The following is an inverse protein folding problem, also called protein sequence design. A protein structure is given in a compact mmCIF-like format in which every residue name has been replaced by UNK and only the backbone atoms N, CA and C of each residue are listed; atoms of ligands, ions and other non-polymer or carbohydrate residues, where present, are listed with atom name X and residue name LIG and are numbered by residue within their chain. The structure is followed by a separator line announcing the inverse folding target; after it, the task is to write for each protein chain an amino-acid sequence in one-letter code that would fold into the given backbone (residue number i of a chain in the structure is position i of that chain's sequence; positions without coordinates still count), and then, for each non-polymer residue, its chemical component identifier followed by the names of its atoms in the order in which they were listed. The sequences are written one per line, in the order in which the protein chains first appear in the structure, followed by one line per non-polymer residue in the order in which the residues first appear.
data_IF_690824782109
#
_entry.id   IF_690824782109
#
_cell.length_a   1.000
_cell.length_b   1.000
_cell.length_c   1.000
_cell.angle_alpha   90.00
_cell.angle_beta   90.00
_cell.angle_gamma   90.00
#
_symmetry.space_group_name_H-M   'P 1'
#
loop_
_entity.id
_entity.type
_entity.pdbx_description
1 polymer ?
#
# COMPACT_ATOMS: atom_id res chain seq x y z
N UNK A 1 -16.14 3.09 -1.66
CA UNK A 1 -15.15 4.26 -0.75
C UNK A 1 -15.83 5.63 -1.18
N UNK A 2 -16.12 5.27 0.09
CA UNK A 2 -17.88 6.62 0.56
C UNK A 2 -17.13 8.12 0.54
N UNK A 3 -17.89 9.08 0.72
CA UNK A 3 -17.71 10.40 1.12
C UNK A 3 -17.33 10.43 2.07
N UNK A 4 -17.11 9.69 3.26
CA UNK A 4 -16.60 9.69 4.22
C UNK A 4 -15.04 9.44 4.60
N UNK A 5 -14.42 8.22 3.59
CA UNK A 5 -13.46 7.78 3.57
C UNK A 5 -12.82 8.60 2.90
N UNK A 6 -13.28 9.07 1.88
CA UNK A 6 -12.41 10.07 0.85
C UNK A 6 -12.10 11.54 1.47
N UNK A 7 -12.71 12.30 1.90
CA UNK A 7 -12.46 12.99 2.97
C UNK A 7 -11.36 12.97 3.90
N UNK A 8 -11.42 12.23 4.86
CA UNK A 8 -10.31 11.58 5.42
C UNK A 8 -9.58 11.23 4.94
N UNK A 9 -9.34 10.32 3.87
CA UNK A 9 -7.88 10.74 2.99
C UNK A 9 -7.19 11.48 2.72
N UNK A 10 -7.75 12.26 2.03
CA UNK A 10 -7.48 14.16 2.06
C UNK A 10 -7.17 14.39 3.33
N UNK A 11 -7.22 14.30 4.33
CA UNK A 11 -6.62 15.25 5.60
C UNK A 11 -5.60 14.21 5.86
N UNK A 12 -5.57 12.91 5.69
CA UNK A 12 -4.20 12.25 6.12
C UNK A 12 -3.15 12.91 5.09
N UNK A 13 -3.49 13.01 3.53
CA UNK A 13 -2.45 13.56 2.51
C UNK A 13 -2.01 15.00 3.06
N UNK A 14 -2.79 15.52 3.39
CA UNK A 14 -2.76 17.18 4.20
C UNK A 14 -1.59 16.83 5.49
N UNK A 15 -1.97 16.01 6.49
CA UNK A 15 -1.00 15.90 7.42
C UNK A 15 0.66 15.19 6.64
N UNK A 16 0.62 14.30 5.91
CA UNK A 16 1.80 13.98 5.80
C UNK A 16 2.61 14.89 5.27
N UNK A 17 2.02 15.64 4.01
CA UNK A 17 2.20 17.31 3.29
C UNK A 17 3.22 17.72 4.77
N UNK A 18 2.33 18.17 5.69
CA UNK A 18 2.82 18.93 6.95
C UNK A 18 4.09 18.43 7.55
N UNK A 19 4.35 16.60 7.47
CA UNK A 19 5.35 15.89 8.25
C UNK A 19 6.71 15.77 6.89
N UNK A 20 6.48 16.60 6.33
CA UNK A 20 7.59 17.10 5.66
C UNK A 20 7.52 15.87 3.68
N UNK A 21 6.66 15.23 3.62
CA UNK A 21 6.19 14.29 2.41
C UNK A 21 6.01 15.50 1.03
N UNK A 22 6.91 15.88 0.43
CA UNK A 22 7.06 16.55 -0.28
C UNK A 22 6.63 16.03 -1.78
N UNK A 23 6.66 14.78 -2.39
CA UNK A 23 6.88 14.21 -3.21
C UNK A 23 5.34 14.02 -3.70
N UNK A 24 4.79 15.28 -4.71
CA UNK A 24 3.70 15.24 -5.56
C UNK A 24 3.19 13.53 -5.89
N UNK A 25 3.85 12.93 -6.63
CA UNK A 25 3.38 11.84 -7.32
C UNK A 25 3.43 10.37 -6.15
N UNK A 26 4.14 10.66 -5.34
CA UNK A 26 3.94 10.06 -3.82
C UNK A 26 2.59 10.01 -3.57
N UNK A 27 2.08 11.32 -3.37
CA UNK A 27 0.51 12.17 -2.42
C UNK A 27 -0.64 11.97 -3.43
N UNK A 28 -0.88 11.60 -4.81
CA UNK A 28 -1.27 11.43 -5.99
C UNK A 28 -1.50 10.24 -5.57
N UNK A 29 -0.86 9.45 -5.87
CA UNK A 29 -0.97 7.94 -5.52
C UNK A 29 -1.35 7.30 -4.26
N UNK A 30 -1.32 7.35 -3.25
CA UNK A 30 -2.08 7.33 -2.10
C UNK A 30 -3.40 8.03 -1.88
N UNK A 31 -3.44 9.25 -2.85
CA UNK A 31 -4.95 9.92 -2.71
C UNK A 31 -5.80 8.82 -3.50
N UNK A 32 -5.44 7.89 -4.56
CA UNK A 32 -5.47 7.06 -5.39
C UNK A 32 -6.45 5.79 -4.51
N UNK A 33 -5.65 5.37 -3.46
CA UNK A 33 -5.80 4.02 -3.20
C UNK A 33 -6.78 4.00 -1.77
N UNK A 34 -7.84 3.72 -2.08
CA UNK A 34 -8.43 3.24 -0.49
C UNK A 34 -7.90 2.21 0.34
N UNK A 35 -7.28 3.03 1.44
CA UNK A 35 -6.73 1.97 2.17
C UNK A 35 -7.51 1.62 3.21
N UNK A 36 -9.28 2.05 3.23
CA UNK A 36 -9.71 1.09 4.09
C UNK A 36 -10.12 -0.25 3.49
N UNK A 37 -9.85 -0.27 2.34
CA UNK A 37 -9.86 -2.02 1.66
C UNK A 37 -9.09 -2.48 1.90
N UNK A 38 -8.24 -2.65 2.44
CA UNK A 38 -6.56 -2.81 2.97
C UNK A 38 -6.77 -3.35 4.38
N UNK A 39 -7.55 -2.79 5.15
CA UNK A 39 -7.43 -3.41 7.15
C UNK A 39 -8.21 -3.94 6.77
N UNK A 40 -8.40 -5.02 8.27
CA UNK A 40 -9.03 -5.93 8.87
C UNK A 40 -10.93 -5.57 9.39
N UNK A 41 -11.79 -6.32 9.27
CA UNK A 41 -12.64 -5.59 9.88
C UNK A 41 -12.89 -5.00 10.89
N UNK A 42 -13.66 -4.38 11.25
CA UNK A 42 -13.45 -3.81 12.73
C UNK A 42 -12.45 -2.40 13.06
N UNK A 43 -11.45 -2.52 12.01
CA UNK A 43 -10.82 -1.42 12.09
C UNK A 43 -10.70 -0.26 10.89
N UNK A 44 -11.54 -0.61 9.90
CA UNK A 44 -11.76 0.18 9.24
C UNK A 44 -12.09 2.00 9.36
N UNK A 45 -12.74 2.22 10.31
CA UNK A 45 -12.96 3.42 11.26
C UNK A 45 -11.08 4.24 11.35
N UNK A 46 -9.90 3.43 11.26
CA UNK A 46 -8.92 4.05 11.68
C UNK A 46 -8.26 4.05 10.47
N UNK A 47 -8.54 3.49 9.28
CA UNK A 47 -7.98 3.42 8.35
C UNK A 47 -6.94 4.79 7.70
N UNK A 48 -7.29 5.91 8.28
CA UNK A 48 -6.67 7.29 7.24
C UNK A 48 -5.96 7.73 8.64
N UNK A 49 -5.71 6.71 9.59
CA UNK A 49 -5.25 7.68 11.26
C UNK A 49 -3.67 7.06 10.94
N UNK A 50 -2.43 8.13 10.98
CA UNK A 50 -1.27 7.94 10.63
C UNK A 50 -0.76 6.92 11.75
N UNK A 51 -1.18 5.97 11.47
CA UNK A 51 -0.42 4.78 12.30
C UNK A 51 -0.70 3.41 11.93
N UNK A 52 0.46 2.18 12.12
CA UNK A 52 0.51 1.10 12.20
C UNK A 52 -0.70 0.37 12.48
N UNK A 53 -1.54 -0.95 11.93
CA UNK A 53 -2.02 -1.89 12.67
C UNK A 53 -1.98 -2.90 12.50
N UNK A 54 -2.58 -4.25 13.28
CA UNK A 54 -2.39 -5.31 12.85
C UNK A 54 -3.35 -6.30 11.21
N UNK A 55 -2.70 -7.09 10.91
CA UNK A 55 -3.27 -7.84 9.42
C UNK A 55 -3.12 -9.18 9.88
N UNK A 56 -3.22 -9.77 10.99
CA UNK A 56 -2.88 -11.08 11.24
C UNK A 56 -1.16 -11.56 10.86
N UNK A 57 -0.87 -12.82 10.96
CA UNK A 57 0.42 -13.74 10.71
C UNK A 57 1.30 -12.98 11.62
N UNK A 58 0.96 -12.14 12.89
CA UNK A 58 1.88 -11.62 13.27
C UNK A 58 2.29 -10.17 12.61
N UNK A 59 1.85 -9.84 11.45
CA UNK A 59 2.03 -8.97 10.50
C UNK A 59 1.67 -7.35 11.02
N UNK A 60 1.98 -6.13 10.52
CA UNK A 60 1.64 -4.97 10.46
C UNK A 60 0.81 -4.34 8.94
N UNK A 61 0.02 -3.53 8.70
CA UNK A 61 -0.16 -2.95 7.83
C UNK A 61 0.68 -1.36 8.05
N UNK A 62 1.16 -1.10 7.27
CA UNK A 62 2.32 0.12 7.79
C UNK A 62 2.06 1.69 7.78
N UNK A 63 2.20 2.11 8.98
CA UNK A 63 1.93 3.48 9.22
C UNK A 63 2.03 4.59 7.76
N UNK A 64 0.50 5.33 7.42
CA UNK A 64 1.05 5.88 6.07
C UNK A 64 2.21 6.84 5.98
N UNK A 65 2.76 7.43 6.75
CA UNK A 65 3.61 8.49 6.62
C UNK A 65 5.16 7.31 6.72
N UNK A 66 5.32 5.98 7.11
CA UNK A 66 6.49 5.30 6.65
C UNK A 66 6.17 4.97 5.27
N UNK A 67 5.21 4.37 4.63
CA UNK A 67 4.62 4.13 3.16
C UNK A 67 4.62 5.26 2.49
N UNK A 68 4.68 6.47 2.82
CA UNK A 68 4.99 7.39 2.03
C UNK A 68 6.59 8.26 1.95
N UNK A 69 7.22 7.94 3.01
CA UNK A 69 8.26 8.47 3.47
C UNK A 69 9.32 7.04 2.18
N UNK A 70 9.16 6.42 2.33
CA UNK A 70 9.55 5.37 1.80
C UNK A 70 9.56 5.21 0.21
N UNK A 71 8.61 5.32 -0.18
CA UNK A 71 7.91 5.30 -1.69
C UNK A 71 8.59 6.56 -2.19
N UNK A 72 8.89 7.56 -1.36
CA UNK A 72 9.53 8.92 -2.19
C UNK A 72 10.69 8.97 -2.02
N UNK A 73 11.64 8.46 -1.17
CA UNK A 73 13.25 7.60 -1.56
C UNK A 73 13.11 7.14 -2.41
N UNK A 74 12.32 6.16 -3.44
CA UNK A 74 13.15 5.27 -4.38
C UNK A 74 12.77 6.36 -5.43
N UNK A 75 12.08 7.56 -5.35
CA UNK A 75 12.88 8.22 -6.73
C UNK A 75 12.60 7.64 -8.24
N UNK A 76 11.14 7.20 -7.80
CA UNK A 76 10.48 6.25 -8.74
C UNK A 76 10.30 7.34 -10.41
N UNK A 77 11.11 6.00 -11.67
CA UNK A 77 10.23 6.91 -12.26
C UNK A 77 9.52 5.99 -13.50
N UNK A 78 8.81 6.27 -14.51
CA UNK A 78 8.18 5.68 -15.65
C UNK A 78 8.84 4.36 -16.03
N UNK A 79 8.31 3.75 -16.51
CA UNK A 79 8.93 2.39 -17.13
C UNK A 79 9.62 1.53 -15.71
N UNK A 80 9.86 2.08 -14.92
CA UNK A 80 10.98 0.95 -13.56
C UNK A 80 10.52 -0.30 -13.28
N UNK A 81 11.14 -0.88 -12.74
CA UNK A 81 10.63 -2.22 -12.31
C UNK A 81 10.91 -2.31 -10.93
N UNK A 82 10.50 -2.73 -10.07
CA UNK A 82 10.29 -2.68 -8.99
C UNK A 82 9.69 -3.87 -8.19
N UNK A 83 10.93 -4.28 -6.87
CA UNK A 83 10.56 -5.54 -6.11
C UNK A 83 10.08 -5.09 -4.52
N UNK A 84 9.11 -5.69 -4.22
CA UNK A 84 8.81 -5.73 -3.12
C UNK A 84 8.89 -6.76 -2.12
N UNK A 85 9.46 -6.98 -1.20
CA UNK A 85 9.55 -7.89 -0.57
C UNK A 85 8.75 -7.88 0.83
N UNK A 86 7.83 -8.74 0.84
CA UNK A 86 6.55 -8.71 1.87
C UNK A 86 5.59 -8.18 1.76
N UNK A 87 4.63 -8.84 0.33
CA UNK A 87 3.58 -8.02 0.33
C UNK A 87 2.42 -7.37 1.10
N UNK A 88 2.78 -8.67 2.35
CA UNK A 88 1.82 -7.94 3.35
C UNK A 88 0.76 -7.46 3.45
N UNK A 89 0.14 -6.81 3.57
CA UNK A 89 -1.76 -6.23 3.24
C UNK A 89 -1.75 -5.96 2.13
N UNK A 90 -0.91 -5.83 0.96
CA UNK A 90 -1.11 -5.46 0.01
C UNK A 90 -1.53 -3.72 -0.84
N UNK A 91 -1.10 -2.99 0.92
CA UNK A 91 -1.27 -1.71 0.79
C UNK A 91 -0.20 -0.39 0.19
N UNK A 92 0.88 -1.12 0.23
CA UNK A 92 1.79 -0.46 -0.67
C UNK A 92 2.64 -1.51 -1.72
N UNK A 93 1.91 -2.02 -2.59
CA UNK A 93 1.88 -2.49 -3.04
C UNK A 93 0.26 -2.03 -4.83
N UNK A 94 -0.25 -1.22 -3.86
CA UNK A 94 -1.61 -0.66 -4.53
C UNK A 94 -1.18 0.84 -4.56
N UNK A 95 -0.20 1.46 -3.97
CA UNK A 95 0.34 2.53 -3.98
C UNK A 95 1.70 2.67 -5.39
N UNK A 96 2.17 1.79 -5.08
CA UNK A 96 3.18 1.79 -6.25
C UNK A 96 1.99 1.57 -7.58
N UNK A 97 0.76 0.68 -8.13
CA UNK A 97 0.44 0.40 -8.90
C UNK A 97 -0.72 1.63 -8.90
N UNK A 98 -0.74 2.81 -7.98
CA UNK A 98 -0.66 3.73 -8.35
C UNK A 98 -0.61 5.13 -9.42
N UNK A 99 0.91 4.70 -9.20
CA UNK A 99 2.07 5.66 -9.96
C UNK A 99 1.55 5.80 -11.86
N UNK A 100 1.00 4.22 -11.80
CA UNK A 100 1.44 4.07 -13.57
C UNK A 100 2.23 3.85 -13.54
N UNK A 101 2.45 3.00 -15.12
CA UNK A 101 3.31 2.76 -15.75
C UNK A 101 4.84 1.74 -14.84
N UNK A 102 4.54 1.67 -14.08
CA UNK A 102 5.68 1.02 -13.37
C UNK A 102 5.09 -0.64 -13.52
N UNK A 103 6.30 -1.45 -13.12
CA UNK A 103 6.40 -2.64 -13.42
C UNK A 103 6.66 -3.47 -11.76
N UNK A 104 5.64 -3.83 -11.33
CA UNK A 104 5.78 -4.29 -10.13
C UNK A 104 5.74 -5.58 -9.98
N UNK A 105 6.51 -6.01 -9.13
CA UNK A 105 6.81 -7.41 -8.60
C UNK A 105 6.66 -7.80 -6.95
N UNK A 106 5.79 -8.89 -6.28
CA UNK A 106 5.99 -8.58 -4.70
C UNK A 106 6.30 -10.12 -4.46
N UNK A 107 6.61 -10.20 -3.30
CA UNK A 107 7.05 -11.49 -2.84
C UNK A 107 6.51 -11.34 -1.51
N UNK A 108 5.92 -12.41 -0.74
CA UNK A 108 5.62 -12.95 0.11
C UNK A 108 5.51 -14.29 0.39
N UNK A 109 6.59 -14.09 1.55
CA UNK A 109 6.47 -15.59 2.63
C UNK A 109 5.56 -15.95 3.19
N UNK A 110 4.75 -15.46 4.09
CA UNK A 110 3.83 -16.25 4.81
C UNK A 110 2.58 -16.62 3.86
N UNK A 111 2.30 -17.65 3.74
CA UNK A 111 1.61 -18.60 2.61
C UNK A 111 0.11 -17.82 2.88
N UNK A 112 -0.61 -17.73 4.35
CA UNK A 112 -1.99 -17.33 4.40
C UNK A 112 -1.78 -15.64 3.88
N UNK A 113 -0.66 -14.45 3.99
CA UNK A 113 -1.11 -13.16 3.50
C UNK A 113 -0.94 -13.47 2.32
N UNK A 114 0.06 -14.50 1.91
CA UNK A 114 0.17 -14.43 0.56
C UNK A 114 -1.36 -14.66 -0.38
N UNK A 115 -2.23 -15.77 -0.05
CA UNK A 115 -3.47 -15.62 0.16
C UNK A 115 -4.60 -15.11 -0.16
N UNK A 116 -4.56 -14.66 0.70
CA UNK A 116 -5.53 -13.52 1.20
C UNK A 116 -5.51 -12.56 0.31
N UNK A 117 -3.98 -11.84 0.06
CA UNK A 117 -3.69 -10.66 -0.61
C UNK A 117 -3.85 -10.67 -2.27
N UNK A 118 -3.55 -11.80 -2.58
CA UNK A 118 -3.54 -12.33 -3.87
C UNK A 118 -4.95 -11.93 -4.16
N UNK A 119 -5.74 -12.42 -3.55
CA UNK A 119 -7.41 -12.83 -3.45
C UNK A 119 -7.71 -11.04 -3.34
N UNK A 120 -7.44 -9.94 -2.97
CA UNK A 120 -7.68 -9.50 -2.25
C UNK A 120 -7.69 -8.31 -3.62
N UNK A 121 -6.60 -8.57 -4.17
CA UNK A 121 -6.02 -7.98 -5.41
C UNK A 121 -6.92 -8.19 -6.53
N UNK A 122 -7.11 -9.50 -6.52
CA UNK A 122 -8.33 -9.72 -7.71
C UNK A 122 -10.00 -9.18 -7.71
N UNK A 123 -9.92 -9.25 -6.10
CA UNK A 123 -11.43 -8.11 -5.98
C UNK A 123 -11.38 -6.62 -6.11
N UNK A 124 -10.34 -6.00 -5.91
CA UNK A 124 -10.08 -4.75 -6.05
C UNK A 124 -9.14 -4.49 -8.10
N UNK A 125 -9.48 -5.69 -9.15
CA UNK A 125 -8.80 -5.67 -10.06
C UNK A 125 -7.45 -4.86 -10.43
N UNK A 126 -6.47 -5.10 -9.05
CA UNK A 126 -4.89 -4.34 -9.19
C UNK A 126 -4.07 -6.20 -10.08
N UNK A 127 -3.38 -5.26 -10.52
CA UNK A 127 -2.86 -6.30 -11.44
C UNK A 127 -1.19 -5.98 -11.46
N UNK A 128 -0.43 -6.19 -10.23
CA UNK A 128 0.90 -6.29 -10.07
C UNK A 128 1.31 -7.19 -11.42
N UNK A 129 2.54 -7.06 -12.00
CA UNK A 129 3.26 -7.85 -12.57
C UNK A 129 3.27 -9.87 -12.22
N UNK A 130 3.68 -9.92 -11.06
CA UNK A 130 3.52 -10.72 -10.15
C UNK A 130 3.38 -10.40 -8.94
N UNK A 131 2.39 -12.05 -8.60
CA UNK A 131 2.53 -11.61 -6.78
C UNK A 131 3.53 -13.28 -6.33
N UNK A 132 4.30 -13.30 -6.10
CA UNK A 132 5.25 -14.57 -5.64
C UNK A 132 5.18 -14.85 -4.06
N UNK A 133 5.11 -15.97 -4.21
CA UNK A 133 4.83 -17.07 -3.01
C UNK A 133 5.89 -17.74 -2.84
N UNK A 134 7.07 -17.05 -1.56
CA UNK A 134 8.56 -17.55 -1.06
C UNK A 134 9.00 -16.76 -0.45
N UNK A 135 10.49 -16.96 -0.18
CA UNK A 135 11.02 -16.17 0.51
C UNK A 135 12.31 -15.40 -0.40
N UNK A 136 12.31 -14.10 -0.37
CA UNK A 136 13.08 -13.10 -0.82
C UNK A 136 14.66 -13.34 -0.81
N UNK A 137 15.25 -14.48 -0.05
CA UNK A 137 16.19 -14.96 -0.32
C UNK A 137 16.64 -15.84 -1.52
N UNK A 138 15.44 -16.52 -2.40
CA UNK A 138 15.50 -17.51 -3.21
C UNK A 138 15.20 -16.68 -4.48
#
# INVERSE_FOLDING_TARGET
DSTKHRGQRRQLLMQLKDKGISDDLVLAAMGKVPRHFFMDLGLEDFAYVDKAFPIGADQTISQPYTVAFQTQLLELEKGDQVLEIGTGSGYQTAVLLAFGNLKIYTIERQYELFKKTSLLFKKLNLQPKKVIFGDGHK
#
